data_IF_848952226556
#
_entry.id   IF_848952226556
#
_cell.length_a   1.000
_cell.length_b   1.000
_cell.length_c   1.000
_cell.angle_alpha   90.00
_cell.angle_beta   90.00
_cell.angle_gamma   90.00
#
_symmetry.space_group_name_H-M   'P 1'
#
loop_
_entity.id
_entity.type
_entity.pdbx_description
1 polymer ?
#
# COMPACT_ATOMS: atom_id res chain seq x y z
N UNK A 1 -27.01 23.52 -18.38
CA UNK A 1 -26.53 23.56 -17.06
C UNK A 1 -26.50 22.08 -15.97
N UNK A 2 -27.60 21.08 -16.21
CA UNK A 2 -27.54 20.06 -15.60
C UNK A 2 -26.43 18.92 -15.23
N UNK A 3 -25.93 18.59 -16.81
CA UNK A 3 -25.14 17.76 -17.35
C UNK A 3 -23.37 18.15 -16.98
N UNK A 4 -23.24 19.89 -16.46
CA UNK A 4 -21.99 20.34 -15.88
C UNK A 4 -21.74 19.80 -14.39
N UNK A 5 -22.72 20.04 -13.69
CA UNK A 5 -23.20 19.83 -12.62
C UNK A 5 -22.73 18.39 -12.03
N UNK A 6 -23.41 17.37 -12.76
CA UNK A 6 -23.40 16.15 -12.77
C UNK A 6 -21.97 15.85 -12.82
N UNK A 7 -20.87 16.19 -13.65
CA UNK A 7 -19.81 15.87 -14.26
C UNK A 7 -18.87 16.85 -12.96
N UNK A 8 -19.40 17.69 -12.36
CA UNK A 8 -18.51 18.58 -11.63
C UNK A 8 -18.60 17.47 -9.92
N UNK A 9 -19.80 17.02 -9.54
CA UNK A 9 -19.98 16.25 -8.21
C UNK A 9 -19.31 14.58 -8.74
N UNK A 10 -19.18 14.68 -10.11
CA UNK A 10 -18.49 12.95 -10.18
C UNK A 10 -17.01 13.30 -9.92
N UNK A 11 -16.68 14.54 -10.32
CA UNK A 11 -15.10 14.53 -10.30
C UNK A 11 -14.94 14.94 -8.52
N UNK A 12 -15.81 15.57 -8.28
CA UNK A 12 -15.76 15.98 -6.60
C UNK A 12 -15.55 14.95 -5.40
N UNK A 13 -16.53 13.81 -6.04
CA UNK A 13 -16.63 12.66 -5.30
C UNK A 13 -15.37 12.04 -5.49
N UNK A 14 -14.63 11.58 -6.46
CA UNK A 14 -13.46 11.04 -6.84
C UNK A 14 -12.37 11.66 -6.31
N UNK A 15 -12.27 12.59 -6.18
CA UNK A 15 -11.14 13.60 -5.73
C UNK A 15 -10.83 13.45 -4.02
N UNK A 16 -12.17 13.38 -3.40
CA UNK A 16 -12.41 12.87 -2.02
C UNK A 16 -12.05 11.91 -1.73
N UNK A 17 -12.66 10.74 -2.80
CA UNK A 17 -12.17 8.90 -2.15
C UNK A 17 -10.73 9.43 -2.43
N UNK A 18 -10.32 9.97 -3.22
CA UNK A 18 -8.62 9.48 -3.58
C UNK A 18 -7.96 10.37 -2.18
N UNK A 19 -8.52 11.46 -1.36
CA UNK A 19 -8.02 11.98 -0.48
C UNK A 19 -7.78 11.36 1.08
N UNK A 20 -9.63 10.71 0.78
CA UNK A 20 -9.63 9.86 1.97
C UNK A 20 -9.25 8.25 2.02
N UNK A 21 -8.12 7.83 1.11
CA UNK A 21 -7.87 6.19 1.01
C UNK A 21 -6.78 6.42 2.12
N UNK A 22 -6.58 5.12 3.04
CA UNK A 22 -6.08 5.18 4.87
C UNK A 22 -4.59 5.51 4.39
N UNK A 23 -4.06 6.08 5.52
CA UNK A 23 -2.70 6.28 5.32
C UNK A 23 -2.09 4.93 6.10
N UNK A 24 -0.73 4.57 5.68
CA UNK A 24 -0.06 3.60 6.44
C UNK A 24 0.97 4.07 7.77
N UNK A 25 0.10 3.49 8.79
CA UNK A 25 0.83 3.82 10.00
C UNK A 25 2.03 2.59 10.16
N UNK A 26 2.18 1.58 10.08
CA UNK A 26 2.83 0.43 10.52
C UNK A 26 3.20 -0.71 9.15
N UNK A 27 4.30 -0.97 8.77
CA UNK A 27 4.53 -2.34 8.17
C UNK A 27 5.55 -3.32 8.92
N UNK A 28 4.57 -4.60 9.40
CA UNK A 28 5.28 -5.82 10.01
C UNK A 28 5.88 -7.15 8.57
N UNK A 29 6.88 -7.16 8.67
CA UNK A 29 7.72 -7.95 7.73
C UNK A 29 7.66 -9.59 8.22
N UNK A 30 6.01 -10.09 8.00
CA UNK A 30 6.74 -11.62 8.17
C UNK A 30 7.67 -12.28 7.47
N UNK A 31 8.88 -12.00 8.26
CA UNK A 31 9.73 -13.20 7.59
C UNK A 31 9.75 -14.64 8.49
N UNK A 32 9.92 -15.73 7.96
CA UNK A 32 9.82 -16.91 8.56
C UNK A 32 10.89 -16.97 9.68
N UNK A 33 10.60 -17.49 10.91
CA UNK A 33 11.40 -17.38 12.28
C UNK A 33 12.53 -18.03 11.63
N UNK A 34 14.60 -17.83 11.28
CA UNK A 34 14.68 -18.18 11.39
C UNK A 34 16.40 -17.38 12.10
N UNK A 35 16.47 -17.70 13.49
CA UNK A 35 17.57 -18.54 13.99
C UNK A 35 18.86 -17.10 14.11
N UNK A 36 18.72 -16.47 14.75
CA UNK A 36 19.82 -15.87 15.81
C UNK A 36 21.50 -15.33 14.72
N UNK A 37 21.65 -15.66 13.57
CA UNK A 37 22.59 -15.25 13.17
C UNK A 37 22.62 -13.91 11.92
N UNK A 38 22.51 -12.74 12.15
CA UNK A 38 22.78 -11.51 11.14
C UNK A 38 22.59 -12.15 9.62
N UNK A 39 22.09 -12.77 9.02
CA UNK A 39 21.58 -12.59 7.62
C UNK A 39 20.27 -11.75 6.97
N UNK A 40 20.91 -10.45 6.29
CA UNK A 40 19.34 -9.58 5.92
C UNK A 40 18.74 -10.91 5.15
N UNK A 41 17.51 -10.80 5.45
CA UNK A 41 16.85 -12.01 4.58
C UNK A 41 16.49 -10.95 3.54
N UNK A 42 16.85 -11.44 2.13
CA UNK A 42 16.26 -10.82 0.75
C UNK A 42 14.78 -10.80 1.14
N UNK A 43 14.17 -9.32 0.90
CA UNK A 43 13.11 -8.90 0.83
C UNK A 43 12.19 -9.62 -0.73
N UNK A 44 11.98 -10.81 -0.91
CA UNK A 44 11.15 -11.35 -2.16
C UNK A 44 9.75 -10.75 -2.68
N UNK A 45 9.59 -10.56 -4.10
CA UNK A 45 8.26 -10.62 -4.12
C UNK A 45 6.85 -11.43 -3.52
N UNK A 46 7.54 -12.17 -2.81
CA UNK A 46 6.63 -13.74 -2.12
C UNK A 46 6.47 -13.37 -0.87
N UNK A 47 7.09 -12.10 -0.54
CA UNK A 47 7.12 -12.27 1.38
C UNK A 47 6.30 -11.25 1.64
N UNK A 48 5.60 -11.96 2.71
CA UNK A 48 3.92 -11.51 3.58
C UNK A 48 4.22 -10.61 4.29
N UNK A 49 3.67 -9.30 3.97
CA UNK A 49 3.40 -8.15 5.00
C UNK A 49 1.82 -7.96 5.20
N UNK A 50 2.13 -7.21 6.63
CA UNK A 50 1.11 -6.40 7.25
C UNK A 50 1.39 -5.29 7.33
N UNK A 51 0.46 -4.35 6.86
CA UNK A 51 0.43 -3.42 6.67
C UNK A 51 -1.45 -2.90 7.62
N UNK A 52 -0.63 -1.97 8.43
CA UNK A 52 -1.50 -0.77 9.31
C UNK A 52 -1.78 0.11 8.87
N UNK A 53 -2.84 0.26 8.77
CA UNK A 53 -3.61 1.40 8.11
C UNK A 53 -4.46 1.97 8.72
N UNK A 54 -4.46 3.43 9.11
CA UNK A 54 -5.02 4.69 9.63
C UNK A 54 -6.18 5.37 8.66
N UNK A 55 -7.44 5.19 8.97
CA UNK A 55 -8.70 5.75 8.27
C UNK A 55 -8.34 7.13 9.14
N UNK A 56 -9.22 8.34 8.40
CA UNK A 56 -9.48 9.43 8.71
C UNK A 56 -10.21 9.81 10.13
N UNK A 57 -10.70 8.65 10.13
CA UNK A 57 -11.53 8.86 11.86
C UNK A 57 -10.35 8.24 12.80
N UNK A 58 -9.43 7.79 12.44
CA UNK A 58 -8.37 6.98 13.34
C UNK A 58 -8.40 5.79 13.81
N UNK A 59 -9.28 4.93 12.64
CA UNK A 59 -9.63 3.67 13.20
C UNK A 59 -8.41 2.84 12.13
N UNK A 60 -7.88 1.94 13.25
CA UNK A 60 -6.76 1.02 12.44
C UNK A 60 -7.19 -0.26 12.10
N UNK A 61 -6.53 -0.56 10.64
CA UNK A 61 -7.09 -1.94 10.10
C UNK A 61 -5.87 -2.35 9.70
N UNK A 62 -5.73 -3.88 9.44
CA UNK A 62 -4.39 -4.52 9.63
C UNK A 62 -4.87 -5.07 7.94
N UNK A 63 -4.03 -5.22 6.97
CA UNK A 63 -4.45 -5.61 5.64
C UNK A 63 -3.05 -6.38 5.38
N UNK A 64 -3.34 -8.07 5.65
CA UNK A 64 -2.26 -8.67 5.41
C UNK A 64 -1.92 -9.09 4.17
N UNK A 65 -0.98 -8.87 2.90
CA UNK A 65 -0.79 -9.24 1.63
C UNK A 65 0.63 -9.73 1.64
N UNK A 66 0.98 -9.88 0.51
CA UNK A 66 1.90 -9.96 -0.64
C UNK A 66 2.52 -8.96 -0.92
N UNK A 67 4.15 -8.81 -1.00
CA UNK A 67 4.67 -7.76 -2.00
C UNK A 67 4.41 -8.13 -3.55
N UNK A 68 4.10 -8.64 -4.06
CA UNK A 68 3.52 -9.36 -5.59
C UNK A 68 1.90 -8.34 -5.80
N UNK A 69 1.46 -8.39 -4.72
CA UNK A 69 0.03 -8.02 -5.21
C UNK A 69 0.15 -6.34 -4.60
N UNK A 70 0.82 -6.01 -4.16
CA UNK A 70 1.35 -4.35 -3.97
C UNK A 70 1.51 -3.83 -5.70
N UNK A 71 0.99 -2.47 -5.94
CA UNK A 71 1.61 -1.91 -6.91
C UNK A 71 1.79 -0.29 -7.09
N UNK A 72 2.86 0.20 -7.07
CA UNK A 72 3.52 1.74 -6.88
C UNK A 72 2.30 2.60 -8.06
N UNK A 73 1.69 3.61 -7.19
CA UNK A 73 0.81 4.40 -8.54
C UNK A 73 1.84 5.45 -9.37
N UNK A 74 1.32 6.12 -10.18
CA UNK A 74 2.24 6.48 -11.04
C UNK A 74 2.72 8.28 -11.52
N UNK A 75 2.28 8.29 -10.29
CA UNK A 75 2.45 10.03 -9.98
C UNK A 75 3.37 10.13 -8.69
N UNK A 76 3.57 11.46 -8.40
CA UNK A 76 4.37 12.15 -7.23
C UNK A 76 3.81 12.20 -5.84
N UNK A 77 2.64 11.00 -5.58
CA UNK A 77 2.04 10.95 -4.35
C UNK A 77 2.53 9.54 -4.25
N UNK A 78 3.21 9.11 -3.25
CA UNK A 78 3.44 7.64 -3.21
C UNK A 78 2.52 7.06 -2.63
N UNK A 79 1.90 6.25 -3.36
CA UNK A 79 0.38 5.81 -3.10
C UNK A 79 0.48 4.33 -3.72
N UNK A 80 0.27 3.25 -2.45
CA UNK A 80 0.34 2.02 -3.30
C UNK A 80 -1.21 1.70 -3.64
N UNK A 81 -1.23 0.83 -4.75
CA UNK A 81 -2.53 0.19 -4.83
C UNK A 81 -2.49 -1.31 -4.89
N UNK A 82 -3.35 -2.32 -4.53
CA UNK A 82 -3.94 -3.71 -4.58
C UNK A 82 -3.89 -4.39 -6.08
N UNK A 83 -3.52 -5.41 -6.21
CA UNK A 83 -3.25 -5.82 -7.43
C UNK A 83 -4.82 -6.26 -7.65
N UNK A 84 -5.70 -5.89 -8.94
CA UNK A 84 -7.21 -6.51 -9.10
C UNK A 84 -7.23 -7.91 -8.71
N UNK A 85 -6.51 -9.06 -8.76
CA UNK A 85 -6.73 -9.82 -8.18
C UNK A 85 -7.07 -10.28 -7.01
N UNK A 86 -6.26 -9.94 -6.13
CA UNK A 86 -6.50 -9.41 -4.70
C UNK A 86 -7.40 -8.94 -3.98
N UNK A 87 -7.79 -8.01 -5.10
CA UNK A 87 -9.00 -7.17 -4.65
C UNK A 87 -10.11 -7.82 -5.20
N UNK A 88 -10.34 -8.62 -6.06
CA UNK A 88 -11.19 -9.65 -6.42
C UNK A 88 -11.71 -10.84 -5.23
N UNK A 89 -10.69 -11.42 -4.78
CA UNK A 89 -10.37 -12.23 -3.71
C UNK A 89 -11.20 -11.46 -2.39
N UNK A 90 -10.62 -10.16 -2.08
CA UNK A 90 -10.66 -9.52 -0.48
C UNK A 90 -11.85 -8.21 -0.60
N UNK A 91 -13.19 -8.27 -1.28
CA UNK A 91 -13.53 -7.45 -1.57
C UNK A 91 -13.91 -6.37 -0.43
N UNK A 92 -14.16 -6.74 0.73
CA UNK A 92 -14.23 -5.57 2.32
C UNK A 92 -13.07 -5.63 2.59
N UNK A 93 -12.24 -6.56 2.78
CA UNK A 93 -11.19 -6.25 3.66
C UNK A 93 -9.98 -5.24 3.66
N UNK A 94 -9.76 -5.17 1.98
CA UNK A 94 -8.47 -4.18 1.82
C UNK A 94 -9.31 -2.85 1.28
N UNK A 95 -8.71 -1.63 1.34
CA UNK A 95 -9.31 -0.38 0.84
C UNK A 95 -8.52 -0.11 -0.62
N UNK A 96 -8.10 -0.92 -1.45
CA UNK A 96 -7.15 -0.89 -2.49
C UNK A 96 -6.56 -0.12 -2.92
N UNK A 97 -6.28 0.82 -2.10
CA UNK A 97 -4.93 2.08 -2.50
C UNK A 97 -4.85 2.37 -1.34
N UNK A 98 -3.66 2.75 -0.43
CA UNK A 98 -3.47 3.22 0.38
C UNK A 98 -1.89 4.37 0.48
N UNK A 99 -1.52 5.06 0.93
CA UNK A 99 -0.78 6.39 1.06
C UNK A 99 0.40 5.86 1.84
N UNK A 100 1.48 6.14 1.17
CA UNK A 100 2.81 5.66 2.23
C UNK A 100 3.30 7.40 2.50
N UNK A 101 3.79 7.30 3.44
CA UNK A 101 5.18 8.22 3.59
C UNK A 101 6.27 7.83 4.09
N UNK A 102 7.00 8.06 2.65
CA UNK A 102 8.56 8.18 2.85
C UNK A 102 9.41 8.55 3.82
N UNK A 103 8.58 9.54 3.90
CA UNK A 103 9.81 10.38 5.66
C UNK A 103 9.22 10.01 6.87
N UNK A 104 7.95 9.49 6.87
CA UNK A 104 7.57 9.17 7.97
C UNK A 104 7.82 7.84 8.57
N UNK A 105 8.95 7.35 8.34
CA UNK A 105 9.12 5.54 7.73
C UNK A 105 9.75 5.39 9.38
N UNK A 106 9.49 5.60 10.59
CA UNK A 106 10.12 5.10 11.82
C UNK A 106 10.36 3.62 12.11
N UNK A 107 11.78 3.23 12.35
CA UNK A 107 12.30 2.03 12.11
C UNK A 107 12.82 1.83 10.99
N UNK A 108 13.25 0.69 10.40
CA UNK A 108 14.63 -0.12 9.24
C UNK A 108 14.11 0.50 8.22
N UNK A 109 14.96 1.55 8.18
CA UNK A 109 14.93 2.23 6.42
C UNK A 109 15.57 1.48 5.63
N UNK A 110 16.38 0.65 5.87
CA UNK A 110 16.68 -0.22 4.86
C UNK A 110 16.34 -0.95 4.20
N UNK A 111 15.56 -2.08 5.13
CA UNK A 111 14.37 -2.90 4.94
C UNK A 111 13.30 -1.79 4.01
N UNK A 112 12.79 -0.64 4.74
CA UNK A 112 11.68 -0.04 3.88
C UNK A 112 12.09 0.30 2.67
N UNK A 113 13.87 0.42 2.16
CA UNK A 113 13.68 0.89 1.18
C UNK A 113 13.69 -0.11 -0.02
N UNK A 114 14.56 -1.48 0.35
CA UNK A 114 14.34 -2.63 0.25
C UNK A 114 12.89 -2.96 -0.31
N UNK A 115 12.38 -3.01 0.25
CA UNK A 115 10.45 -3.36 -0.10
C UNK A 115 9.99 -2.28 -1.36
N UNK A 116 10.32 -0.86 -1.25
CA UNK A 116 9.81 0.11 -1.90
C UNK A 116 10.75 -0.40 -3.34
N UNK A 117 11.66 -0.58 -3.25
CA UNK A 117 12.58 -1.10 -4.66
C UNK A 117 11.82 -2.27 -5.53
N UNK A 118 11.31 -3.18 -4.23
CA UNK A 118 10.62 -4.43 -5.06
C UNK A 118 9.52 -4.39 -5.75
N UNK A 119 8.94 -3.85 -4.66
CA UNK A 119 7.60 -2.68 -5.65
C UNK A 119 7.32 -1.58 -6.46
N UNK A 120 8.45 -1.55 -7.07
CA UNK A 120 9.04 -0.40 -7.88
C UNK A 120 9.67 -0.96 -8.98
N UNK A 121 10.47 -2.24 -8.94
CA UNK A 121 10.65 -3.16 -9.91
C UNK A 121 9.61 -4.11 -10.61
N UNK A 122 8.39 -4.07 -9.78
CA UNK A 122 7.41 -5.08 -10.38
C UNK A 122 6.78 -4.37 -11.06
N UNK A 123 6.58 -2.80 -11.11
CA UNK A 123 5.90 -2.24 -12.23
C UNK A 123 6.85 -2.18 -13.74
N UNK A 124 8.15 -2.35 -13.44
CA UNK A 124 8.94 -2.48 -14.89
C UNK A 124 8.81 -4.15 -15.26
N UNK A 125 8.12 -5.02 -14.97
CA UNK A 125 8.30 -6.53 -15.69
C UNK A 125 6.93 -6.26 -16.27
N UNK A 126 6.00 -5.13 -16.11
CA UNK A 126 4.53 -5.69 -16.73
C UNK A 126 4.40 -4.78 -18.05
#
# INVERSE_FOLDING_TARGET
MFLAALGASAVSTGTLHYLLSPFISNIHLHSPKQSILDTTVPITPATTITIDTMDVFARTRQTTLQLKDLRPSTRSLLTWTCSKPYLAAHPKSSPGRFWLDRRSGYGDQAAMRQIIRVVEDQRQRI
#
